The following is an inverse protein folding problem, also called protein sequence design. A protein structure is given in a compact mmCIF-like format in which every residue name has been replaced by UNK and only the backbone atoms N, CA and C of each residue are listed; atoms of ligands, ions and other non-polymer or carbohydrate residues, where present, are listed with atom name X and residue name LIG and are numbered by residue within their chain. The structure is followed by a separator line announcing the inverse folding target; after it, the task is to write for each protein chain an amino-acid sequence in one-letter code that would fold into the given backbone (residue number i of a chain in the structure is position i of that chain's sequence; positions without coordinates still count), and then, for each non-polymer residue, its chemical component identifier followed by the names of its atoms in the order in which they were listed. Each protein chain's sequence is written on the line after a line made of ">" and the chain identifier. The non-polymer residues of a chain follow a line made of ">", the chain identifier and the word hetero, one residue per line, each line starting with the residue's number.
data_IF_666401486917
#
_entry.id   IF_666401486917
#
_cell.length_a   1.000
_cell.length_b   1.000
_cell.length_c   1.000
_cell.angle_alpha   90.00
_cell.angle_beta   90.00
_cell.angle_gamma   90.00
#
_symmetry.space_group_name_H-M   'P 1'
#
loop_
_entity.id
_entity.type
_entity.pdbx_description
1 polymer ?
#
# COMPACT_ATOMS: atom_id res chain seq x y z
N UNK A 1 13.51 17.12 -17.16
CA UNK A 1 12.43 16.50 -16.71
C UNK A 1 12.32 15.81 -15.74
N UNK A 2 12.06 15.95 -14.46
CA UNK A 2 11.96 14.88 -13.01
C UNK A 2 10.92 14.23 -13.79
N UNK A 3 11.47 12.80 -13.26
CA UNK A 3 10.45 11.70 -13.68
C UNK A 3 9.96 11.67 -12.18
N UNK A 4 8.43 11.76 -11.97
CA UNK A 4 7.77 11.61 -11.08
C UNK A 4 6.88 10.26 -10.57
N UNK A 5 7.45 9.21 -11.68
CA UNK A 5 7.01 7.53 -11.23
C UNK A 5 7.24 7.01 -9.92
N UNK A 6 8.50 7.63 -9.40
CA UNK A 6 9.16 7.48 -8.30
C UNK A 6 9.37 8.06 -7.52
N UNK A 7 9.01 8.12 -6.18
CA UNK A 7 8.98 8.89 -4.88
C UNK A 7 10.35 9.12 -4.71
N UNK A 8 10.78 10.44 -4.30
CA UNK A 8 12.00 10.39 -3.72
C UNK A 8 12.28 9.94 -2.02
N UNK A 9 13.46 9.89 -1.64
CA UNK A 9 14.01 9.12 -0.18
C UNK A 9 12.84 9.86 0.94
N UNK A 10 13.08 10.81 0.77
CA UNK A 10 11.99 11.43 1.64
C UNK A 10 10.60 10.94 1.77
N UNK A 11 9.99 11.20 0.47
CA UNK A 11 8.53 10.32 0.59
C UNK A 11 8.63 9.13 0.96
N UNK A 12 10.02 8.37 0.48
CA UNK A 12 9.37 7.10 0.84
C UNK A 12 9.74 6.94 2.51
N UNK A 13 10.30 7.55 2.97
CA UNK A 13 10.44 7.79 4.65
C UNK A 13 9.73 8.24 5.32
N UNK A 14 8.36 9.29 4.52
CA UNK A 14 7.02 9.76 5.05
C UNK A 14 6.27 9.10 5.09
N UNK A 15 6.27 7.62 4.14
CA UNK A 15 5.57 6.64 3.99
C UNK A 15 5.92 5.81 4.90
N UNK A 16 6.75 4.95 5.15
CA UNK A 16 7.07 3.99 6.43
C UNK A 16 6.76 4.85 7.92
N UNK A 17 6.96 5.98 7.85
CA UNK A 17 6.16 6.88 9.31
C UNK A 17 4.69 6.57 9.41
N UNK A 18 4.16 6.38 8.28
CA UNK A 18 2.67 6.70 7.53
C UNK A 18 2.12 5.48 8.39
N UNK A 19 3.23 4.63 7.57
CA UNK A 19 2.21 3.31 7.34
C UNK A 19 3.29 2.23 8.01
N UNK A 20 3.51 2.37 9.37
CA UNK A 20 4.17 1.51 10.06
C UNK A 20 4.53 -0.25 10.04
N UNK A 21 5.22 -1.09 9.75
CA UNK A 21 4.56 -2.65 9.94
C UNK A 21 3.61 -2.42 11.05
N UNK A 22 2.70 -3.56 10.76
CA UNK A 22 1.70 -4.27 11.39
C UNK A 22 0.54 -3.18 10.89
N UNK A 23 0.31 -2.13 10.54
CA UNK A 23 -0.79 -1.41 10.09
C UNK A 23 -1.59 -2.37 9.34
N UNK A 24 -2.88 -1.74 10.01
CA UNK A 24 -4.16 -2.59 9.29
C UNK A 24 -4.91 -1.69 8.31
N UNK A 25 -4.78 -2.21 6.73
CA UNK A 25 -5.66 -1.22 5.90
C UNK A 25 -6.56 -2.00 5.14
N UNK A 26 -7.93 -1.59 5.05
CA UNK A 26 -8.73 -2.03 4.42
C UNK A 26 -8.82 -1.62 2.97
N UNK A 27 -8.88 -2.16 2.12
CA UNK A 27 -9.11 -1.75 0.84
C UNK A 27 -10.46 -1.27 0.30
N UNK A 28 -10.49 -0.13 -0.53
CA UNK A 28 -11.65 0.35 -1.46
C UNK A 28 -11.56 -0.08 -2.92
N UNK A 29 -10.45 0.16 -3.50
CA UNK A 29 -10.06 -0.05 -4.65
C UNK A 29 -8.87 0.03 -5.39
N UNK A 30 -8.70 -1.16 -6.29
CA UNK A 30 -7.45 -1.77 -6.82
C UNK A 30 -8.01 -1.85 -8.56
N UNK A 31 -6.38 -1.40 -9.25
CA UNK A 31 -7.32 -1.20 -10.88
C UNK A 31 -7.22 -2.87 -11.32
N UNK A 32 -6.65 -3.74 -10.67
CA UNK A 32 -6.43 -4.89 -11.02
C UNK A 32 -7.50 -5.72 -10.72
N UNK A 33 -7.73 -6.86 -11.51
CA UNK A 33 -9.14 -7.81 -12.04
C UNK A 33 -8.57 -9.24 -10.60
N UNK A 34 -7.05 -9.27 -10.36
CA UNK A 34 -6.79 -10.40 -9.28
C UNK A 34 -6.76 -9.89 -8.25
N UNK A 35 -7.67 -8.59 -7.54
CA UNK A 35 -7.31 -7.91 -6.30
C UNK A 35 -8.06 -8.43 -5.76
N UNK A 36 -7.59 -8.45 -4.18
CA UNK A 36 -8.66 -9.17 -3.25
C UNK A 36 -9.98 -7.71 -3.17
N UNK A 37 -11.20 -8.64 -2.96
CA UNK A 37 -12.55 -7.37 -3.18
C UNK A 37 -12.42 -6.49 -2.00
N UNK A 38 -13.06 -5.34 -2.85
CA UNK A 38 -13.15 -4.67 -1.76
C UNK A 38 -13.45 -4.49 -0.37
N UNK A 39 -13.17 -3.81 0.41
CA UNK A 39 -13.24 -4.18 1.63
C UNK A 39 -12.36 -5.16 2.39
N UNK A 40 -11.46 -5.86 1.64
CA UNK A 40 -10.79 -6.69 2.66
C UNK A 40 -9.49 -6.00 3.51
N UNK A 41 -9.42 -6.59 4.61
CA UNK A 41 -8.34 -6.01 5.29
C UNK A 41 -6.94 -6.53 4.91
N UNK A 42 -6.05 -5.82 5.18
CA UNK A 42 -4.82 -6.50 4.86
C UNK A 42 -3.79 -5.63 6.14
N UNK A 43 -3.00 -6.52 5.98
CA UNK A 43 -1.73 -5.61 7.11
C UNK A 43 -0.18 -5.57 6.50
N UNK A 44 0.19 -3.65 6.89
CA UNK A 44 1.11 -3.82 6.31
C UNK A 44 2.44 -4.72 6.62
N UNK A 45 3.37 -4.91 5.96
CA UNK A 45 4.82 -5.68 5.94
C UNK A 45 5.64 -4.74 5.90
N UNK A 46 5.88 -4.00 5.20
CA UNK A 46 7.01 -2.67 4.51
C UNK A 46 6.67 -2.13 3.63
N UNK A 47 7.19 -1.00 3.81
CA UNK A 47 7.34 0.12 2.32
C UNK A 47 8.44 -0.32 1.70
N UNK A 48 8.76 -0.41 0.51
CA UNK A 48 9.72 -0.97 0.02
C UNK A 48 10.24 0.40 -0.89
N UNK A 49 11.55 0.40 -1.68
CA UNK A 49 11.93 1.46 -2.20
C UNK A 49 11.25 2.55 -2.93
N UNK A 50 10.43 1.80 -3.66
CA UNK A 50 9.75 2.54 -4.67
C UNK A 50 8.05 3.01 -3.92
N UNK A 51 8.18 2.63 -2.51
CA UNK A 51 6.97 3.57 -1.91
C UNK A 51 5.74 2.75 -2.47
N UNK A 52 5.71 1.48 -2.58
CA UNK A 52 4.54 0.61 -2.64
C UNK A 52 4.19 0.10 -1.07
N UNK A 53 3.35 -0.03 -0.78
CA UNK A 53 3.13 -0.97 0.57
C UNK A 53 3.14 -2.62 0.88
N UNK A 54 3.55 -3.37 0.85
CA UNK A 54 4.22 -4.80 1.31
C UNK A 54 2.94 -4.61 1.58
N UNK A 55 2.29 -6.16 1.14
CA UNK A 55 0.71 -6.41 2.18
C UNK A 55 0.37 -7.76 2.17
N UNK A 56 0.19 -7.87 3.40
CA UNK A 56 -0.49 -9.34 3.82
C UNK A 56 -2.21 -9.04 3.76
N UNK A 57 -3.00 -9.60 3.02
CA UNK A 57 -4.57 -9.34 2.81
C UNK A 57 -5.03 -10.78 3.62
N UNK A 58 -6.00 -10.40 4.25
CA UNK A 58 -6.32 -11.92 4.79
C UNK A 58 -7.41 -12.80 3.53
N UNK A 59 -7.31 -12.54 2.36
CA UNK A 59 -7.61 -13.37 1.43
C UNK A 59 -6.05 -14.63 1.33
N UNK A 60 -4.80 -14.08 1.65
CA UNK A 60 -3.92 -14.60 1.23
C UNK A 60 -3.31 -14.26 0.43
N UNK A 61 -3.72 -13.30 -0.23
CA UNK A 61 -2.96 -12.23 -1.24
C UNK A 61 -1.88 -11.47 -0.66
N UNK A 62 -1.07 -11.32 -1.96
CA UNK A 62 0.72 -10.46 -1.27
C UNK A 62 0.80 -8.82 -2.47
N UNK A 63 -0.61 -8.65 -2.68
CA UNK A 63 -0.45 -7.51 -3.71
C UNK A 63 0.12 -6.22 -2.82
N UNK A 64 0.95 -5.88 -3.34
CA UNK A 64 1.37 -4.03 -2.79
C UNK A 64 0.28 -3.52 -3.18
N UNK A 65 -0.06 -2.51 -2.10
CA UNK A 65 -0.55 -1.15 -2.77
C UNK A 65 0.28 0.27 -3.04
N UNK A 66 0.00 0.67 -3.92
CA UNK A 66 0.46 1.86 -4.55
C UNK A 66 -0.24 3.18 -4.33
N UNK A 67 -0.05 4.07 -2.86
CA UNK A 67 -0.30 4.95 -2.39
C UNK A 67 -0.50 6.18 -3.66
N UNK A 68 -1.77 6.76 -4.04
CA UNK A 68 -2.00 7.62 -4.94
C UNK A 68 -2.39 6.86 -5.97
N UNK A 69 -2.73 5.89 -6.46
CA UNK A 69 -3.35 4.82 -7.45
C UNK A 69 -4.39 4.06 -6.73
N UNK A 70 -4.23 3.32 -5.64
CA UNK A 70 -5.05 2.02 -5.42
C UNK A 70 -5.87 3.03 -4.09
N UNK A 71 -6.84 2.76 -3.67
CA UNK A 71 -8.15 3.95 -2.70
C UNK A 71 -7.63 2.90 -1.71
N UNK A 72 -7.36 2.73 -0.52
CA UNK A 72 -7.96 2.27 0.95
C UNK A 72 -7.60 3.26 2.21
N UNK A 73 -7.87 2.93 2.88
CA UNK A 73 -7.92 3.65 4.27
C UNK A 73 -7.28 2.85 5.82
N UNK A 74 -7.24 3.64 6.58
CA UNK A 74 -6.10 3.24 7.77
C UNK A 74 -7.49 2.69 8.74
N UNK A 75 -7.33 1.21 9.21
CA UNK A 75 -8.63 1.10 10.29
C UNK A 75 -8.00 0.49 11.43
N UNK A 76 -6.59 0.61 11.15
CA UNK A 76 -6.03 0.25 12.88
C UNK A 76 -4.42 0.47 12.74
#
# INVERSE_FOLDING_TARGET
>A
MPNMRFPSREQVATLRERYPEGTKIELIEMDEEKNPPPGTVGTVIAVDDSGQLMMRWETGSTLSLIPGVDSFKVVE
#
